data_IF_212179717413
#
_entry.id   IF_212179717413
#
_cell.length_a   1.000
_cell.length_b   1.000
_cell.length_c   1.000
_cell.angle_alpha   90.00
_cell.angle_beta   90.00
_cell.angle_gamma   90.00
#
_symmetry.space_group_name_H-M   'P 1'
#
loop_
_entity.id
_entity.type
_entity.pdbx_description
1 polymer ?
#
# COMPACT_ATOMS: atom_id res chain seq x y z
N UNK A 1 0.13 -22.71 19.41
CA UNK A 1 0.79 -21.28 19.05
C UNK A 1 -0.05 -20.04 18.21
N UNK A 2 -0.50 -18.97 18.70
CA UNK A 2 -1.01 -18.52 17.61
C UNK A 2 -0.01 -17.97 16.97
N UNK A 3 0.07 -17.27 15.50
CA UNK A 3 0.71 -17.25 14.28
C UNK A 3 1.51 -16.09 14.93
N UNK A 4 2.82 -15.51 14.77
CA UNK A 4 3.45 -14.40 14.58
C UNK A 4 3.88 -13.96 13.66
N UNK A 5 3.56 -12.41 13.71
CA UNK A 5 4.41 -11.63 12.10
C UNK A 5 5.78 -11.14 12.50
N UNK A 6 6.71 -11.68 11.51
CA UNK A 6 8.17 -10.76 11.17
C UNK A 6 7.88 -9.71 10.13
N UNK A 7 8.79 -8.74 10.50
CA UNK A 7 8.95 -7.58 9.57
C UNK A 7 10.36 -7.36 9.29
N UNK A 8 10.91 -7.44 8.30
CA UNK A 8 12.05 -6.45 7.86
C UNK A 8 11.92 -5.35 7.45
N UNK A 9 12.56 -4.35 7.21
CA UNK A 9 12.90 -2.99 6.48
C UNK A 9 14.40 -2.59 6.79
N UNK A 10 14.28 -2.26 5.18
CA UNK A 10 16.07 -1.79 4.95
C UNK A 10 15.42 0.00 4.23
N UNK A 11 16.13 0.70 5.76
CA UNK A 11 15.94 2.04 5.98
C UNK A 11 17.58 2.72 5.23
N UNK A 12 17.13 3.76 4.79
CA UNK A 12 18.42 4.26 3.58
C UNK A 12 19.24 4.92 4.86
N UNK A 13 18.90 5.20 6.30
CA UNK A 13 19.68 5.47 7.48
C UNK A 13 19.16 5.15 8.33
N UNK A 14 20.15 4.42 9.20
CA UNK A 14 19.24 4.20 10.74
C UNK A 14 18.86 4.75 11.76
N UNK A 15 17.81 4.58 11.85
CA UNK A 15 17.12 5.71 12.52
C UNK A 15 15.61 4.10 13.43
N UNK A 16 16.02 3.83 14.38
CA UNK A 16 15.45 2.83 15.26
C UNK A 16 13.94 3.32 15.43
N UNK A 17 13.66 4.27 15.42
CA UNK A 17 12.44 5.09 15.76
C UNK A 17 11.52 4.90 14.52
N UNK A 18 11.78 5.69 13.83
CA UNK A 18 10.92 5.24 12.44
C UNK A 18 10.83 3.76 11.96
N UNK A 19 12.25 3.14 12.16
CA UNK A 19 12.35 1.46 11.55
C UNK A 19 11.21 0.67 12.30
N UNK A 20 11.10 1.37 13.71
CA UNK A 20 10.28 0.39 14.33
C UNK A 20 8.63 0.82 13.63
N UNK A 21 8.55 2.09 14.10
CA UNK A 21 7.21 2.70 13.04
C UNK A 21 6.28 2.20 11.85
N UNK A 22 7.49 1.82 11.01
CA UNK A 22 7.69 1.44 9.63
C UNK A 22 7.16 -0.24 9.96
N UNK A 23 7.85 -0.66 10.94
CA UNK A 23 7.74 -1.80 10.62
C UNK A 23 6.27 -2.16 11.77
N UNK A 24 6.00 -1.69 12.36
CA UNK A 24 4.49 -1.63 13.23
C UNK A 24 3.60 -1.68 12.18
N UNK A 25 3.57 -0.62 10.89
CA UNK A 25 2.90 -0.23 10.05
C UNK A 25 2.24 -1.54 9.46
N UNK A 26 3.71 -2.25 8.69
CA UNK A 26 3.92 -3.45 8.10
C UNK A 26 2.94 -4.32 8.23
N UNK A 27 3.50 -4.22 9.86
CA UNK A 27 2.91 -6.18 10.57
C UNK A 27 1.12 -5.70 10.56
N UNK A 28 0.63 -4.80 10.77
CA UNK A 28 -0.72 -4.10 10.85
C UNK A 28 -1.61 -4.52 9.75
N UNK A 29 -1.05 -3.94 8.40
CA UNK A 29 -1.75 -3.14 6.88
C UNK A 29 -1.17 -4.06 6.04
N UNK A 30 0.03 -5.21 6.50
CA UNK A 30 -0.07 -5.97 5.45
C UNK A 30 0.60 -5.55 3.77
N UNK A 31 1.20 -4.60 3.25
CA UNK A 31 1.39 -3.83 2.10
C UNK A 31 1.90 -5.34 1.16
N UNK A 32 1.64 -5.49 -0.25
CA UNK A 32 1.87 -6.04 -0.64
C UNK A 32 3.19 -5.66 -1.39
N UNK A 33 3.28 -4.38 -2.08
CA UNK A 33 4.47 -3.80 -3.05
C UNK A 33 5.11 -2.12 -2.27
N UNK A 34 6.07 -1.81 -2.46
CA UNK A 34 6.44 -0.89 -1.83
C UNK A 34 5.96 0.23 -2.40
N UNK A 35 6.10 0.55 -3.69
CA UNK A 35 5.10 1.77 -4.47
C UNK A 35 4.37 1.74 -5.59
N UNK A 36 3.88 2.60 -5.60
CA UNK A 36 3.00 2.46 -7.11
C UNK A 36 3.73 1.83 -7.88
N UNK A 37 4.73 2.30 -8.62
CA UNK A 37 5.90 1.69 -9.70
C UNK A 37 6.22 0.66 -9.42
N UNK A 38 6.05 -0.24 -8.47
CA UNK A 38 6.00 -1.72 -7.97
C UNK A 38 5.01 -2.61 -8.14
N UNK A 39 4.08 -2.09 -8.39
CA UNK A 39 2.50 -3.13 -8.66
C UNK A 39 2.84 -3.31 -9.98
N UNK A 40 2.74 -4.61 -10.61
CA UNK A 40 2.96 -5.05 -11.61
C UNK A 40 1.76 -4.68 -12.69
N UNK A 41 2.16 -4.16 -13.85
CA UNK A 41 1.00 -3.87 -14.78
C UNK A 41 -0.16 -4.39 -15.30
N UNK A 42 0.04 -6.00 -15.23
CA UNK A 42 -0.75 -6.66 -15.35
C UNK A 42 -1.82 -7.03 -13.95
N UNK A 43 -1.25 -6.35 -13.07
CA UNK A 43 -2.19 -6.47 -11.20
C UNK A 43 -3.06 -5.29 -11.53
N UNK A 44 -2.36 -3.83 -12.36
CA UNK A 44 -3.23 -2.96 -12.57
C UNK A 44 -4.58 -2.56 -13.76
N UNK A 45 -3.82 -3.48 -14.89
CA UNK A 45 -4.79 -3.88 -15.97
C UNK A 45 -6.11 -4.78 -15.51
N UNK A 46 -5.42 -5.66 -14.55
CA UNK A 46 -6.86 -6.23 -13.96
C UNK A 46 -7.81 -5.85 -13.20
N UNK A 47 -7.41 -4.80 -12.47
CA UNK A 47 -8.01 -4.02 -11.50
C UNK A 47 -8.64 -2.66 -12.00
N UNK A 48 -8.61 -2.27 -13.10
CA UNK A 48 -8.92 -1.69 -13.90
C UNK A 48 -10.03 -2.07 -14.81
N UNK A 49 -10.28 -3.30 -15.39
CA UNK A 49 -10.76 -3.93 -16.45
C UNK A 49 -11.89 -4.28 -15.11
N UNK A 50 -11.62 -5.35 -13.87
CA UNK A 50 -13.11 -5.44 -12.60
C UNK A 50 -13.53 -4.16 -12.64
N UNK A 51 -13.03 -2.91 -12.05
CA UNK A 51 -13.62 -1.51 -11.81
C UNK A 51 -14.72 -1.36 -12.91
N UNK A 52 -13.89 -1.44 -14.49
CA UNK A 52 -14.80 -1.17 -15.80
C UNK A 52 -15.87 -2.04 -15.35
N UNK A 53 -16.06 -3.02 -15.37
CA UNK A 53 -16.96 -4.04 -15.34
C UNK A 53 -17.94 -3.95 -14.54
N UNK A 54 -17.76 -3.75 -12.92
CA UNK A 54 -18.56 -3.19 -12.24
C UNK A 54 -19.14 -2.08 -12.47
N UNK A 55 -18.62 -1.08 -12.55
CA UNK A 55 -19.38 0.09 -13.49
C UNK A 55 -20.52 0.23 -14.24
N UNK A 56 -20.20 -0.79 -15.48
CA UNK A 56 -21.00 -0.67 -16.20
C UNK A 56 -22.13 -1.57 -16.10
N UNK A 57 -21.91 -2.47 -15.44
CA UNK A 57 -22.83 -3.55 -14.85
C UNK A 57 -23.65 -2.95 -13.49
N UNK A 58 -23.56 -1.96 -12.98
CA UNK A 58 -23.74 -0.88 -11.50
C UNK A 58 -24.79 0.08 -12.49
N UNK A 59 -24.84 -0.11 -14.24
CA UNK A 59 -25.30 1.35 -14.65
C UNK A 59 -24.83 2.65 -14.82
N UNK A 60 -23.46 2.32 -14.83
CA UNK A 60 -23.56 3.97 -14.34
C UNK A 60 -23.13 4.24 -16.15
N UNK A 61 -23.09 5.81 -16.57
CA UNK A 61 -23.30 6.65 -17.56
C UNK A 61 -21.79 6.39 -18.13
N UNK A 62 -21.64 6.15 -19.25
CA UNK A 62 -20.33 6.02 -19.77
C UNK A 62 -19.37 7.46 -19.63
N UNK A 63 -19.55 8.21 -19.32
CA UNK A 63 -18.95 9.71 -18.94
C UNK A 63 -18.64 9.69 -17.46
N UNK A 64 -19.34 8.81 -16.57
CA UNK A 64 -18.64 8.26 -15.12
C UNK A 64 -17.99 7.51 -15.02
N UNK A 65 -18.19 6.39 -16.23
CA UNK A 65 -16.80 5.16 -15.77
C UNK A 65 -15.77 5.30 -16.01
N UNK A 66 -15.11 5.96 -16.45
CA UNK A 66 -13.43 6.53 -16.59
C UNK A 66 -13.21 6.79 -15.31
N UNK A 67 -14.10 7.80 -15.06
CA UNK A 67 -13.61 8.62 -13.34
C UNK A 67 -13.83 7.70 -11.85
N UNK A 68 -14.61 6.97 -12.10
CA UNK A 68 -15.07 6.10 -11.44
C UNK A 68 -13.87 5.01 -11.25
N UNK A 69 -13.44 4.17 -12.35
CA UNK A 69 -12.32 2.84 -12.77
C UNK A 69 -11.05 3.60 -12.32
N UNK A 70 -10.66 4.68 -12.65
CA UNK A 70 -9.23 5.03 -12.11
C UNK A 70 -9.71 5.82 -10.21
N UNK A 71 -10.64 5.75 -9.90
CA UNK A 71 -10.86 6.09 -8.56
C UNK A 71 -10.72 5.06 -8.11
N UNK A 72 -11.09 3.77 -8.30
CA UNK A 72 -10.64 2.25 -8.19
C UNK A 72 -9.71 2.39 -7.76
N UNK A 73 -8.93 2.35 -9.21
CA UNK A 73 -7.72 1.96 -8.96
C UNK A 73 -6.93 2.79 -8.30
N UNK A 74 -6.60 3.75 -8.35
CA UNK A 74 -6.22 4.72 -6.89
C UNK A 74 -6.12 4.50 -5.62
N UNK A 75 -7.32 3.89 -5.40
CA UNK A 75 -7.93 3.59 -4.17
C UNK A 75 -7.03 1.62 -3.78
N UNK A 76 -7.06 1.25 -4.84
CA UNK A 76 -6.22 -0.38 -5.12
C UNK A 76 -5.07 0.01 -4.46
N UNK A 77 -3.96 1.04 -5.22
CA UNK A 77 -2.74 1.64 -4.73
C UNK A 77 -2.96 2.08 -3.76
N UNK A 78 -3.41 2.60 -3.25
CA UNK A 78 -3.16 2.97 -1.66
C UNK A 78 -3.61 1.96 -0.41
N UNK A 79 -4.07 0.91 -1.07
CA UNK A 79 -4.27 -0.17 -0.20
C UNK A 79 -3.11 -1.63 -0.32
N UNK A 80 -2.18 -1.55 -0.93
CA UNK A 80 -1.04 -2.17 -1.46
C UNK A 80 0.17 -1.64 -1.97
N UNK A 81 0.36 -0.41 -1.81
CA UNK A 81 1.45 0.05 -1.67
C UNK A 81 1.74 0.66 -0.69
N UNK A 82 2.55 0.37 -0.01
CA UNK A 82 3.18 0.69 0.96
C UNK A 82 3.17 2.47 1.17
N UNK A 83 4.34 3.09 0.97
CA UNK A 83 4.07 4.20 0.69
C UNK A 83 2.82 5.18 0.71
N UNK A 84 2.39 4.56 -0.35
CA UNK A 84 1.06 5.10 -0.79
C UNK A 84 -0.17 4.78 0.70
N UNK A 85 -0.15 4.09 1.15
CA UNK A 85 -0.80 3.94 2.50
C UNK A 85 -1.02 5.08 3.95
N UNK A 86 -2.21 5.23 4.18
CA UNK A 86 -2.03 6.07 5.49
C UNK A 86 -1.74 5.31 6.75
N UNK A 87 -0.64 6.34 7.27
CA UNK A 87 0.04 5.66 8.38
C UNK A 87 -0.84 5.32 9.53
N UNK A 88 -0.34 3.97 10.26
CA UNK A 88 -1.11 3.70 11.24
C UNK A 88 -1.18 4.71 12.34
N UNK A 89 -0.59 5.58 12.63
CA UNK A 89 -0.01 6.34 13.78
C UNK A 89 -0.40 7.56 13.48
N UNK A 90 -0.59 7.76 12.16
CA UNK A 90 -1.06 9.22 12.18
C UNK A 90 -2.00 9.41 10.64
N UNK A 91 -3.15 8.53 10.55
CA UNK A 91 -3.88 8.42 9.11
C UNK A 91 -3.99 9.36 8.07
N UNK A 92 -3.67 10.83 8.98
CA UNK A 92 -3.82 12.12 7.77
C UNK A 92 -2.61 12.13 7.23
N UNK A 93 -1.24 11.36 7.51
CA UNK A 93 0.03 11.43 6.62
C UNK A 93 -0.46 9.98 5.81
N UNK A 94 0.41 9.90 4.69
CA UNK A 94 0.70 8.40 3.94
C UNK A 94 2.01 8.34 4.84
N UNK A 95 2.92 7.03 4.67
CA UNK A 95 4.09 6.69 4.93
C UNK A 95 4.98 7.07 4.21
N UNK A 96 5.04 7.26 3.00
CA UNK A 96 5.82 8.66 2.05
C UNK A 96 6.14 9.71 2.85
N UNK A 97 4.99 10.33 3.36
CA UNK A 97 5.07 11.38 4.22
C UNK A 97 5.82 11.65 5.45
N UNK A 98 5.61 10.44 6.40
CA UNK A 98 6.40 10.36 7.53
C UNK A 98 7.79 9.97 7.19
N UNK A 99 8.09 9.12 6.10
CA UNK A 99 9.42 9.01 5.24
C UNK A 99 10.10 10.38 5.10
N UNK A 100 9.75 11.24 4.24
CA UNK A 100 10.05 12.35 4.11
C UNK A 100 10.47 13.35 5.10
N UNK A 101 9.62 13.75 6.64
CA UNK A 101 9.30 14.37 7.59
C UNK A 101 10.87 13.74 8.23
N UNK A 102 11.07 12.57 8.11
CA UNK A 102 12.47 11.85 8.59
C UNK A 102 13.67 11.28 7.91
N UNK A 103 13.44 12.72 6.80
CA UNK A 103 14.61 12.71 5.78
C UNK A 103 15.53 10.86 6.03
N UNK A 104 14.22 9.90 5.02
CA UNK A 104 14.61 8.71 5.15
C UNK A 104 13.86 8.38 4.21
N UNK A 105 14.30 7.12 3.43
CA UNK A 105 13.84 5.97 2.56
C UNK A 105 13.86 4.62 3.12
N UNK A 106 12.93 3.59 2.74
CA UNK A 106 12.57 2.45 2.63
C UNK A 106 13.10 1.53 1.12
N UNK A 107 14.28 1.03 0.82
CA UNK A 107 14.48 0.81 -0.36
C UNK A 107 13.44 -0.98 -0.31
N UNK A 108 13.66 -1.59 0.71
CA UNK A 108 12.62 -2.95 1.00
C UNK A 108 11.89 -3.77 1.85
N UNK A 109 11.02 -4.32 2.09
CA UNK A 109 10.58 -4.93 3.13
C UNK A 109 10.30 -6.50 2.97
N UNK A 110 10.34 -7.24 3.80
CA UNK A 110 9.57 -8.55 4.44
C UNK A 110 8.70 -8.30 5.35
N UNK A 111 7.58 -8.89 5.34
CA UNK A 111 6.48 -9.48 6.19
C UNK A 111 6.09 -10.50 5.91
N UNK A 112 6.75 -11.82 6.95
CA UNK A 112 6.68 -13.15 6.61
C UNK A 112 5.10 -13.37 8.29
N UNK A 113 4.82 -14.50 8.01
CA UNK A 113 4.03 -14.51 9.42
C UNK A 113 4.52 -16.54 9.78
N UNK A 114 4.76 -16.72 11.21
CA UNK A 114 5.35 -17.69 11.83
C UNK A 114 4.30 -18.34 12.85
N UNK A 115 4.29 -19.60 12.41
CA UNK A 115 3.56 -20.70 13.63
C UNK A 115 2.08 -21.44 12.45
N UNK A 116 2.30 -21.21 11.40
CA UNK A 116 1.17 -22.19 10.55
C UNK A 116 1.17 -23.04 10.40
#
# INVERSE_FOLDING_TARGET
MPPQVGVLVALAKDDAVVGKDIAQHIAAFAPQYLDRASVPTDVLEHERKVAEETAKNEGKPEAAIAKITEGRVTGFIKEVALLEQAFAKDQKKSVAAILTEAQNSVSAFYRFRVGQ
#
